data_IF_223954125043
#
_entry.id   IF_223954125043
#
_cell.length_a   1.000
_cell.length_b   1.000
_cell.length_c   1.000
_cell.angle_alpha   90.00
_cell.angle_beta   90.00
_cell.angle_gamma   90.00
#
_symmetry.space_group_name_H-M   'P 1'
#
loop_
_entity.id
_entity.type
_entity.pdbx_description
1 polymer ?
#
# COMPACT_ATOMS: atom_id res chain seq x y z
N UNK A 1 24.50 -1.14 3.23
CA UNK A 1 23.99 -2.35 2.27
C UNK A 1 22.32 -2.21 3.43
N UNK A 2 21.34 -2.58 2.46
CA UNK A 2 20.22 -2.57 2.98
C UNK A 2 19.51 -3.71 2.91
N UNK A 3 19.02 -4.37 3.70
CA UNK A 3 18.52 -5.72 3.42
C UNK A 3 17.07 -5.64 3.52
N UNK A 4 16.24 -6.15 2.85
CA UNK A 4 14.47 -6.00 3.26
C UNK A 4 13.94 -8.05 3.44
N UNK A 5 13.47 -8.22 4.13
CA UNK A 5 13.27 -9.36 4.49
C UNK A 5 11.50 -8.87 4.32
N UNK A 6 10.81 -10.12 3.18
CA UNK A 6 9.81 -10.50 2.92
C UNK A 6 8.92 -11.78 3.08
N UNK A 7 7.95 -12.14 3.79
CA UNK A 7 7.88 -13.31 4.03
C UNK A 7 8.99 -14.33 3.50
N UNK A 8 9.74 -14.68 4.75
CA UNK A 8 10.88 -15.86 4.92
C UNK A 8 12.08 -15.58 4.03
N UNK A 9 11.87 -14.52 3.10
CA UNK A 9 13.24 -14.26 2.14
C UNK A 9 14.01 -12.92 2.67
N UNK A 10 15.10 -13.21 3.14
CA UNK A 10 16.17 -12.20 3.15
C UNK A 10 16.83 -11.20 1.45
N UNK A 11 15.85 -9.72 1.48
CA UNK A 11 16.76 -9.32 0.65
C UNK A 11 17.71 -8.42 0.64
N UNK A 12 19.19 -8.54 0.34
CA UNK A 12 20.10 -8.03 0.56
C UNK A 12 20.72 -6.69 -0.97
N UNK A 13 20.12 -5.59 -0.68
CA UNK A 13 20.45 -4.22 -1.56
C UNK A 13 21.16 -3.81 -1.53
N UNK A 14 22.22 -2.88 -2.23
CA UNK A 14 23.02 -1.58 -2.37
C UNK A 14 22.22 -0.96 -2.95
N UNK A 15 21.98 0.57 -2.25
CA UNK A 15 20.54 1.22 -2.99
C UNK A 15 21.87 2.26 -4.25
N UNK A 16 22.31 1.27 -5.39
CA UNK A 16 22.95 2.17 -6.24
C UNK A 16 22.27 2.22 -7.44
N UNK A 17 22.55 3.37 -8.15
CA UNK A 17 21.05 4.57 -8.63
C UNK A 17 22.18 4.24 -10.84
N UNK A 18 20.80 4.50 -11.28
CA UNK A 18 19.72 4.96 -11.72
C UNK A 18 18.72 3.53 -11.88
N UNK A 19 17.59 3.55 -11.01
CA UNK A 19 16.63 2.03 -11.52
C UNK A 19 15.55 2.53 -12.93
N UNK A 20 15.77 1.89 -13.99
CA UNK A 20 14.84 1.73 -14.90
C UNK A 20 14.59 0.78 -15.36
N UNK A 21 14.23 -0.06 -13.90
CA UNK A 21 13.44 -1.39 -14.14
C UNK A 21 11.92 -1.71 -14.48
N UNK A 22 11.13 -2.75 -15.03
CA UNK A 22 10.12 -3.21 -15.11
C UNK A 22 10.37 -3.82 -13.93
N UNK A 23 8.79 -3.42 -13.12
CA UNK A 23 8.74 -3.95 -11.86
C UNK A 23 8.16 -5.34 -11.78
N UNK A 24 8.51 -6.63 -11.83
CA UNK A 24 8.09 -7.84 -12.08
C UNK A 24 7.80 -8.99 -10.85
N UNK A 25 8.08 -8.57 -9.69
CA UNK A 25 8.14 -8.93 -8.46
C UNK A 25 8.01 -8.33 -6.76
N UNK A 26 7.65 -9.02 -6.41
CA UNK A 26 7.33 -7.74 -4.87
C UNK A 26 9.06 -7.55 -3.88
N UNK A 27 9.92 -7.79 -4.37
CA UNK A 27 11.06 -7.02 -3.97
C UNK A 27 11.39 -5.74 -4.98
N UNK A 28 10.66 -5.88 -6.07
CA UNK A 28 11.15 -4.79 -6.81
C UNK A 28 9.67 -3.72 -6.46
N UNK A 29 9.20 -3.79 -6.22
CA UNK A 29 7.82 -3.28 -5.67
C UNK A 29 8.14 -2.75 -4.20
N UNK A 30 8.59 -3.52 -3.35
CA UNK A 30 9.36 -2.72 -2.59
C UNK A 30 10.56 -1.97 -2.59
N UNK A 31 11.16 -2.03 -3.60
CA UNK A 31 12.24 -1.27 -3.63
C UNK A 31 11.82 -0.03 -4.39
N UNK A 32 11.04 -0.05 -5.83
CA UNK A 32 10.50 1.00 -6.49
C UNK A 32 9.67 1.93 -5.10
N UNK A 33 9.00 1.31 -4.30
CA UNK A 33 8.26 2.23 -3.35
C UNK A 33 9.37 3.05 -2.10
N UNK A 34 10.39 2.31 -1.70
CA UNK A 34 11.70 3.12 -1.14
C UNK A 34 12.31 4.21 -1.69
N UNK A 35 12.58 4.19 -2.85
CA UNK A 35 13.25 4.55 -3.59
C UNK A 35 12.13 6.33 -4.04
N UNK A 36 10.95 5.98 -4.50
CA UNK A 36 9.92 6.53 -4.62
C UNK A 36 10.23 7.95 -3.04
N UNK A 37 10.12 6.96 -2.17
CA UNK A 37 10.11 7.67 -0.63
C UNK A 37 11.05 8.20 -0.62
N UNK A 38 12.18 7.84 -0.66
CA UNK A 38 13.50 9.02 -0.94
C UNK A 38 13.31 9.93 -1.65
N UNK A 39 12.98 9.45 -2.94
CA UNK A 39 13.21 11.20 -4.00
C UNK A 39 11.85 12.11 -3.40
N UNK A 40 10.77 11.59 -3.12
CA UNK A 40 9.98 12.63 -2.40
C UNK A 40 10.69 13.67 -1.10
N UNK A 41 11.14 12.45 -0.22
CA UNK A 41 12.46 12.78 0.89
C UNK A 41 13.44 12.42 1.01
N UNK A 42 14.98 13.21 0.50
CA UNK A 42 16.01 12.85 0.78
C UNK A 42 16.29 12.79 1.85
N UNK A 43 15.78 13.16 2.76
CA UNK A 43 16.66 12.86 4.27
C UNK A 43 16.36 11.29 4.52
N UNK A 44 15.53 10.77 4.19
CA UNK A 44 14.95 9.57 4.45
C UNK A 44 15.96 8.37 3.76
N UNK A 45 16.51 7.21 4.49
CA UNK A 45 17.90 6.35 4.10
C UNK A 45 18.48 7.23 3.28
N UNK A 46 18.65 8.72 3.87
CA UNK A 46 19.69 9.10 3.15
C UNK A 46 21.30 9.27 3.58
N UNK A 47 21.44 8.19 4.92
CA UNK A 47 22.36 8.15 6.07
C UNK A 47 22.65 6.73 5.09
N UNK A 48 24.26 5.86 5.31
CA UNK A 48 24.40 4.51 4.65
C UNK A 48 24.75 3.58 5.18
N UNK A 49 24.29 3.72 6.56
CA UNK A 49 24.63 2.63 7.21
C UNK A 49 23.93 1.15 6.63
N UNK A 50 23.51 1.35 5.83
CA UNK A 50 22.19 0.55 5.24
C UNK A 50 21.28 -0.28 6.66
N UNK A 51 20.19 -0.92 5.88
CA UNK A 51 18.68 -0.93 6.49
C UNK A 51 18.76 -2.43 6.49
N UNK A 52 17.98 -3.27 7.18
CA UNK A 52 17.55 -4.13 7.27
C UNK A 52 15.72 -3.91 7.61
N UNK A 53 14.85 -4.26 6.49
CA UNK A 53 13.21 -3.87 6.89
C UNK A 53 12.67 -5.41 6.86
N UNK A 54 12.28 -5.40 7.76
CA UNK A 54 11.33 -6.76 7.96
C UNK A 54 9.87 -6.69 8.24
N UNK A 55 8.92 -7.43 6.85
CA UNK A 55 7.71 -7.19 6.89
C UNK A 55 7.04 -8.21 7.35
N UNK A 56 5.92 -8.25 8.31
CA UNK A 56 5.44 -9.65 8.60
C UNK A 56 3.61 -9.19 8.50
N UNK A 57 2.91 -9.94 7.46
CA UNK A 57 1.60 -10.28 8.08
C UNK A 57 1.20 -11.18 8.63
N UNK A 58 -0.23 -10.26 9.52
CA UNK A 58 -1.27 -11.37 10.33
C UNK A 58 -1.96 -12.55 9.86
N UNK A 59 -2.20 -12.42 8.46
CA UNK A 59 -3.25 -13.31 7.46
C UNK A 59 -2.02 -13.11 6.58
N UNK A 60 -3.28 -14.39 5.64
CA UNK A 60 -2.14 -15.00 4.31
C UNK A 60 -2.57 -13.74 3.50
N UNK A 61 -1.25 -13.74 2.71
CA UNK A 61 -1.00 -12.76 1.95
C UNK A 61 -2.41 -13.30 0.50
N UNK A 62 -2.79 -13.94 0.40
CA UNK A 62 -4.16 -14.27 -0.57
C UNK A 62 -5.51 -13.68 -0.10
N UNK A 63 -5.57 -13.20 0.92
CA UNK A 63 -6.86 -12.68 1.39
C UNK A 63 -7.50 -11.68 0.79
N UNK A 64 -6.51 -10.79 -0.35
CA UNK A 64 -6.92 -9.69 -0.64
C UNK A 64 -7.37 -8.53 0.51
N UNK A 65 -6.67 -8.15 1.72
CA UNK A 65 -6.52 -7.30 2.75
C UNK A 65 -6.01 -6.26 2.36
N UNK A 66 -5.68 -5.48 1.15
CA UNK A 66 -5.37 -4.37 0.86
C UNK A 66 -3.52 -4.90 1.97
N UNK A 67 -3.13 -5.77 1.35
CA UNK A 67 -1.89 -5.71 1.87
C UNK A 67 -0.95 -3.81 1.29
N UNK A 68 -0.78 -3.64 0.05
CA UNK A 68 -0.25 -2.76 -1.07
C UNK A 68 -0.13 -1.70 -0.40
N UNK A 69 -1.93 -0.98 0.13
CA UNK A 69 -2.11 -0.15 0.63
C UNK A 69 -1.54 0.08 2.44
N UNK A 70 -1.72 -0.66 2.87
CA UNK A 70 -1.31 -0.86 4.28
C UNK A 70 0.79 -0.59 4.25
N UNK A 71 1.23 -1.46 3.53
CA UNK A 71 2.63 -1.33 2.85
C UNK A 71 2.96 -0.03 2.33
N UNK A 72 2.29 0.82 1.59
CA UNK A 72 2.31 2.31 1.04
C UNK A 72 2.16 3.29 2.74
N UNK A 73 1.29 3.02 3.58
CA UNK A 73 0.82 3.55 4.68
C UNK A 73 1.85 3.71 5.75
N UNK A 74 2.02 2.56 5.90
CA UNK A 74 3.67 2.17 6.51
C UNK A 74 5.02 2.90 6.22
N UNK A 75 5.24 2.95 5.06
CA UNK A 75 6.38 3.33 4.48
C UNK A 75 6.45 4.96 4.33
N UNK A 76 5.14 5.35 3.80
CA UNK A 76 4.81 6.76 4.23
C UNK A 76 4.70 7.21 5.54
N UNK A 77 4.65 6.89 6.57
CA UNK A 77 4.45 7.12 8.09
C UNK A 77 6.26 7.01 8.30
N UNK A 78 6.82 6.23 8.02
CA UNK A 78 8.31 5.95 8.62
C UNK A 78 9.11 6.59 7.69
N UNK A 79 9.11 7.36 6.82
CA UNK A 79 9.42 8.22 5.39
C UNK A 79 8.98 9.93 5.87
N UNK A 80 7.85 10.17 7.11
CA UNK A 80 7.24 11.44 7.13
C UNK A 80 6.69 11.42 6.13
N UNK A 81 5.72 10.88 5.15
CA UNK A 81 5.52 11.62 4.00
C UNK A 81 3.60 11.46 3.63
N UNK A 82 3.27 12.19 2.81
CA UNK A 82 1.60 11.93 2.76
C UNK A 82 1.64 11.00 1.49
N UNK A 83 0.88 10.01 2.10
CA UNK A 83 0.96 8.22 1.75
C UNK A 83 -0.17 8.32 0.21
N UNK A 84 -0.67 9.69 -0.19
CA UNK A 84 -1.60 9.70 -1.10
C UNK A 84 -0.52 10.32 -2.35
N UNK A 85 0.69 10.85 -1.95
CA UNK A 85 1.70 11.27 -3.02
C UNK A 85 2.50 9.83 -3.33
N UNK A 86 3.02 9.11 -2.13
CA UNK A 86 3.44 8.02 -2.37
C UNK A 86 2.84 6.93 -3.45
N UNK A 87 2.06 6.88 -3.25
CA UNK A 87 0.86 5.88 -3.53
C UNK A 87 0.75 6.37 -5.06
N UNK A 88 0.33 7.78 -5.76
CA UNK A 88 0.23 8.15 -7.15
C UNK A 88 1.66 8.27 -7.62
N UNK A 89 2.56 8.18 -7.24
CA UNK A 89 4.13 7.53 -7.72
C UNK A 89 4.93 6.27 -8.01
N UNK A 90 3.71 5.13 -7.48
CA UNK A 90 4.23 4.01 -7.05
C UNK A 90 2.73 3.10 -7.81
N UNK A 91 1.77 2.99 -7.28
CA UNK A 91 0.48 2.09 -7.61
C UNK A 91 -0.32 2.62 -8.16
N UNK A 92 -0.68 4.25 -7.92
CA UNK A 92 -1.91 4.87 -8.51
C UNK A 92 -2.97 4.68 -7.96
N UNK A 93 -3.55 4.69 -8.43
CA UNK A 93 -5.23 4.14 -7.70
C UNK A 93 -6.55 5.24 -7.10
N UNK A 94 -7.41 5.29 -6.19
CA UNK A 94 -8.14 5.62 -5.87
C UNK A 94 -8.05 6.39 -4.56
N UNK A 95 -7.02 5.68 -3.96
CA UNK A 95 -6.79 6.17 -2.67
C UNK A 95 -7.41 5.89 -1.73
N UNK A 96 -8.34 4.99 -1.84
CA UNK A 96 -9.72 4.51 -0.92
C UNK A 96 -9.05 3.50 0.35
N UNK A 97 -8.13 2.82 0.04
CA UNK A 97 -7.73 1.42 0.57
C UNK A 97 -6.51 2.22 1.65
N UNK A 98 -5.56 3.74 1.25
CA UNK A 98 -4.87 4.27 2.05
C UNK A 98 -5.67 4.81 3.13
N UNK A 99 -7.10 5.45 2.93
CA UNK A 99 -7.91 5.91 4.05
C UNK A 99 -8.65 5.01 4.86
N UNK A 100 -8.93 3.89 4.04
CA UNK A 100 -9.36 2.86 5.19
C UNK A 100 -8.41 2.15 6.36
N UNK A 101 -7.00 2.30 5.59
CA UNK A 101 -5.98 1.40 6.47
C UNK A 101 -5.42 2.67 7.46
N UNK A 102 -5.86 3.63 7.46
CA UNK A 102 -5.67 4.86 8.44
C UNK A 102 -6.19 5.01 9.39
N UNK A 103 -7.70 4.50 9.43
CA UNK A 103 -8.94 4.17 9.99
C UNK A 103 -9.02 3.25 10.55
N UNK A 104 -9.86 2.90 12.15
CA UNK A 104 -10.46 2.11 12.55
C UNK A 104 -11.91 1.92 12.96
N UNK A 105 -12.41 3.00 11.86
CA UNK A 105 -13.82 3.00 11.92
C UNK A 105 -14.53 3.42 10.75
N UNK A 106 -16.09 3.13 10.89
CA UNK A 106 -16.49 3.40 8.75
C UNK A 106 -16.36 4.61 8.49
N UNK A 107 -15.81 5.03 7.15
CA UNK A 107 -15.73 5.95 6.47
C UNK A 107 -16.40 6.56 5.41
N UNK A 108 -16.80 7.42 5.26
CA UNK A 108 -17.11 7.92 4.14
C UNK A 108 -15.76 8.75 2.73
N UNK A 109 -15.61 7.90 1.92
CA UNK A 109 -14.32 8.39 1.04
C UNK A 109 -14.68 8.99 -0.50
N UNK A 110 -14.12 10.70 -0.18
CA UNK A 110 -14.55 11.45 -1.33
C UNK A 110 -13.68 11.57 -2.05
N UNK A 111 -13.01 11.17 -2.95
CA UNK A 111 -12.02 11.72 -4.17
C UNK A 111 -12.39 12.90 -5.11
N UNK A 112 -11.94 14.15 -4.83
CA UNK A 112 -11.65 15.10 -5.14
C UNK A 112 -10.53 15.31 -6.40
N UNK A 113 -10.46 16.13 -7.40
CA UNK A 113 -9.09 16.30 -8.45
C UNK A 113 -7.83 16.34 -7.39
N UNK A 114 -8.04 17.59 -6.42
CA UNK A 114 -6.65 17.82 -6.15
C UNK A 114 -6.50 17.45 -4.72
N UNK A 115 -7.64 16.80 -3.63
CA UNK A 115 -7.83 16.12 -2.51
C UNK A 115 -8.35 15.02 -1.80
N UNK A 116 -8.39 13.84 -1.53
CA UNK A 116 -9.06 12.95 -0.74
C UNK A 116 -8.99 13.20 0.70
N UNK A 117 -10.36 12.97 0.84
CA UNK A 117 -11.39 13.67 1.82
C UNK A 117 -11.81 12.25 2.44
N UNK A 118 -11.60 11.41 4.05
CA UNK A 118 -12.25 10.91 4.58
C UNK A 118 -12.96 11.26 5.94
N UNK A 119 -13.87 10.82 5.50
CA UNK A 119 -15.46 11.76 6.58
C UNK A 119 -15.64 9.88 7.65
N UNK A 120 -15.65 10.30 9.10
CA UNK A 120 -16.14 9.09 9.98
C UNK A 120 -17.14 8.78 9.84
N UNK A 121 -17.95 7.96 9.22
CA UNK A 121 -19.32 7.37 9.24
C UNK A 121 -19.79 6.65 10.76
N UNK A 122 -21.05 7.06 11.62
CA UNK A 122 -21.22 6.41 12.75
C UNK A 122 -22.49 5.29 11.53
N UNK A 123 -22.11 3.76 12.18
CA UNK A 123 -22.93 2.56 11.87
C UNK A 123 -23.40 2.05 12.48
N UNK A 124 -25.18 2.27 12.92
CA UNK A 124 -26.23 1.76 13.45
C UNK A 124 -26.88 0.50 12.63
N UNK A 125 -26.21 -0.11 12.09
CA UNK A 125 -26.93 -1.38 12.05
C UNK A 125 -26.84 -2.35 12.83
N UNK A 126 -28.22 -3.05 13.47
CA UNK A 126 -28.71 -3.85 14.12
C UNK A 126 -28.15 -5.47 13.59
N UNK A 127 -27.88 -5.32 12.49
CA UNK A 127 -27.21 -7.12 11.91
C UNK A 127 -25.81 -6.89 11.99
N UNK A 128 -25.40 -5.53 12.38
CA UNK A 128 -23.71 -5.82 12.04
C UNK A 128 -22.68 -6.91 12.45
N UNK A 129 -23.62 -7.48 13.99
CA UNK A 129 -22.81 -8.51 14.76
C UNK A 129 -22.98 -9.96 13.46
N UNK A 130 -24.02 -9.58 13.02
CA UNK A 130 -24.15 -11.14 11.73
C UNK A 130 -23.56 -11.10 10.52
N UNK A 131 -22.44 -9.92 10.30
CA UNK A 131 -21.66 -9.55 8.79
C UNK A 131 -20.49 -10.63 8.95
N UNK A 132 -20.32 -11.22 8.16
CA UNK A 132 -19.05 -12.88 8.52
C UNK A 132 -18.17 -12.13 6.90
N UNK A 133 -17.17 -12.79 6.88
CA UNK A 133 -16.07 -12.66 5.77
C UNK A 133 -15.82 -13.85 5.49
N UNK A 134 -16.11 -14.41 4.37
CA UNK A 134 -15.93 -15.76 3.36
C UNK A 134 -14.60 -15.83 2.70
N UNK A 135 -13.93 -16.25 2.72
CA UNK A 135 -12.27 -16.29 2.12
C UNK A 135 -13.17 -17.33 0.79
N UNK A 136 -12.79 -16.69 -0.75
CA UNK A 136 -13.20 -17.52 -2.01
C UNK A 136 -11.91 -17.92 -2.51
N UNK A 137 -11.04 -18.45 -1.71
CA UNK A 137 -9.44 -19.02 -1.88
C UNK A 137 -9.14 -18.37 -3.36
N UNK A 138 -9.82 -17.69 -3.61
CA UNK A 138 -9.10 -16.72 -4.94
C UNK A 138 -8.87 -15.11 -4.35
N UNK A 139 -7.49 -14.47 -5.00
CA UNK A 139 -7.60 -13.11 -4.60
C UNK A 139 -7.76 -12.55 -5.84
N UNK A 140 -9.23 -11.32 -5.85
CA UNK A 140 -9.55 -10.43 -7.09
C UNK A 140 -8.01 -9.38 -7.51
N UNK A 141 -7.74 -9.39 -8.48
CA UNK A 141 -7.28 -7.97 -9.21
C UNK A 141 -8.32 -6.65 -9.35
N UNK A 142 -8.18 -6.37 -8.63
CA UNK A 142 -9.02 -5.11 -7.99
C UNK A 142 -9.00 -3.95 -9.53
N UNK A 143 -7.65 -3.94 -10.44
CA UNK A 143 -7.63 -3.20 -11.57
C UNK A 143 -8.51 -3.83 -12.74
N UNK A 144 -8.74 -5.11 -12.40
CA UNK A 144 -9.40 -6.09 -13.79
C UNK A 144 -10.86 -5.81 -13.59
N UNK A 145 -11.41 -5.70 -12.64
CA UNK A 145 -12.56 -5.65 -11.28
C UNK A 145 -13.06 -3.52 -12.09
N UNK A 146 -12.12 -3.32 -11.81
CA UNK A 146 -12.68 -1.49 -12.58
C UNK A 146 -12.68 -1.87 -13.67
N UNK A 147 -11.78 -2.41 -14.76
CA UNK A 147 -11.78 -2.21 -16.26
C UNK A 147 -12.51 -2.79 -16.78
N UNK A 148 -13.66 -4.07 -15.96
CA UNK A 148 -14.48 -4.57 -16.48
C UNK A 148 -16.08 -3.72 -15.99
N UNK A 149 -15.84 -3.07 -15.22
CA UNK A 149 -17.14 -2.53 -14.70
C UNK A 149 -17.15 -0.70 -15.23
N UNK A 150 -16.01 -0.81 -15.75
CA UNK A 150 -15.81 0.84 -16.44
C UNK A 150 -16.58 0.56 -17.80
N UNK A 151 -16.69 -0.82 -18.64
CA UNK A 151 -17.33 -0.93 -19.91
C UNK A 151 -18.63 -1.78 -20.09
N UNK A 152 -18.87 -1.43 -18.82
CA UNK A 152 -20.70 -1.50 -19.27
C UNK A 152 -21.54 -0.15 -17.93
N UNK A 153 -20.64 0.73 -18.13
CA UNK A 153 -21.30 2.36 -18.12
C UNK A 153 -20.88 2.99 -19.02
#
# INVERSE_FOLDING_TARGET
MTQVKINKHTIKFKLLIPFNRKVENDRDRLLSILMNAHKINSTFLGNTDGFSIVTKLDFPNNWGLGTSSTLINNVSKWANLDPYKLLNVTFGGSGYDIAAANNDHPIIFTKKENQSVSKKQLIDWDFRDHLFFVHLNKKQNSRDSIASYRKVI
#
